data_IF_762430114984
#
_entry.id   IF_762430114984
#
_cell.length_a   1.000
_cell.length_b   1.000
_cell.length_c   1.000
_cell.angle_alpha   90.00
_cell.angle_beta   90.00
_cell.angle_gamma   90.00
#
_symmetry.space_group_name_H-M   'P 1'
#
loop_
_entity.id
_entity.type
_entity.pdbx_description
1 polymer ?
#
# COMPACT_ATOMS: atom_id res chain seq x y z
N UNK A 1 3.73 -7.46 -13.44
CA UNK A 1 5.42 -7.10 -12.60
C UNK A 1 4.35 -6.41 -11.61
N UNK A 2 4.45 -6.29 -10.16
CA UNK A 2 4.25 -5.84 -9.00
C UNK A 2 5.01 -4.98 -8.40
N UNK A 3 5.00 -4.54 -7.56
CA UNK A 3 5.49 -3.47 -6.35
C UNK A 3 5.01 -4.61 -5.09
N UNK A 4 6.05 -4.86 -4.04
CA UNK A 4 5.97 -5.72 -3.15
C UNK A 4 5.92 -4.49 -2.11
N UNK A 5 4.84 -4.42 -1.57
CA UNK A 5 4.82 -3.23 0.02
C UNK A 5 5.08 -4.07 0.88
N UNK A 6 6.04 -3.87 2.09
CA UNK A 6 6.21 -4.19 3.38
C UNK A 6 6.15 -3.60 4.56
N UNK A 7 5.62 -3.66 5.78
CA UNK A 7 5.92 -2.57 7.03
C UNK A 7 6.78 -3.49 7.46
N UNK A 8 8.53 -3.30 7.39
CA UNK A 8 9.58 -3.54 8.24
C UNK A 8 10.02 -2.62 9.31
N UNK A 9 10.00 -3.35 10.57
CA UNK A 9 10.46 -3.04 11.53
C UNK A 9 12.33 -3.19 11.85
N UNK A 10 12.90 -1.68 11.71
CA UNK A 10 14.18 -1.71 11.91
C UNK A 10 15.13 -1.74 12.67
N UNK A 11 14.46 -1.88 14.12
CA UNK A 11 14.94 -2.43 14.87
C UNK A 11 14.91 -3.97 15.01
N UNK A 12 14.27 -4.94 14.63
CA UNK A 12 14.32 -6.18 14.83
C UNK A 12 14.66 -6.56 13.42
N UNK A 13 15.21 -6.11 12.46
CA UNK A 13 15.31 -6.25 11.03
C UNK A 13 14.19 -7.12 10.06
N UNK A 14 12.71 -7.55 10.55
CA UNK A 14 12.01 -8.32 10.18
C UNK A 14 10.60 -7.37 9.57
N UNK A 15 9.97 -8.00 8.66
CA UNK A 15 8.60 -7.73 8.30
C UNK A 15 7.88 -7.84 9.52
N UNK A 16 6.94 -7.01 9.99
CA UNK A 16 5.91 -6.87 10.84
C UNK A 16 4.76 -8.06 10.53
N UNK A 17 4.41 -8.51 11.22
CA UNK A 17 3.19 -9.17 11.34
C UNK A 17 2.21 -9.10 12.34
N UNK A 18 0.82 -9.29 12.12
CA UNK A 18 -0.23 -9.12 13.01
C UNK A 18 -1.45 -10.28 12.34
N UNK A 19 -2.05 -10.28 13.81
CA UNK A 19 -2.99 -11.56 13.76
C UNK A 19 -4.39 -10.60 13.16
N UNK A 20 -4.24 -9.24 12.47
CA UNK A 20 -5.42 -8.77 11.97
C UNK A 20 -4.97 -8.98 10.34
N UNK A 21 -4.11 -9.10 10.03
CA UNK A 21 -3.53 -9.26 8.56
C UNK A 21 -3.96 -9.95 7.69
N UNK A 22 -4.39 -10.76 8.03
CA UNK A 22 -5.84 -12.04 6.86
C UNK A 22 -6.28 -11.15 6.35
N UNK A 23 -7.59 -10.53 7.67
CA UNK A 23 -8.39 -9.91 7.05
C UNK A 23 -8.48 -8.84 5.70
N UNK A 24 -7.04 -8.11 5.71
CA UNK A 24 -6.92 -6.85 4.63
C UNK A 24 -6.60 -7.53 3.64
N UNK A 25 -5.40 -8.72 2.98
CA UNK A 25 -5.20 -9.29 2.12
C UNK A 25 -4.28 -10.36 2.60
N UNK A 26 -4.18 -11.33 2.37
CA UNK A 26 -3.16 -12.74 2.53
C UNK A 26 -2.67 -13.87 1.70
N UNK A 27 -1.55 -13.81 1.33
CA UNK A 27 -1.35 -15.37 1.00
C UNK A 27 -1.07 -15.97 2.65
N UNK A 28 -1.71 -16.60 3.09
CA UNK A 28 -2.19 -17.11 4.51
C UNK A 28 -1.43 -17.59 5.52
N UNK A 29 0.04 -17.97 5.37
CA UNK A 29 0.71 -18.15 6.07
C UNK A 29 1.43 -17.72 7.42
N UNK A 30 1.57 -16.70 6.84
CA UNK A 30 2.95 -15.61 8.02
C UNK A 30 1.83 -14.82 8.38
N UNK A 31 0.60 -13.90 8.38
CA UNK A 31 -0.02 -12.79 8.69
C UNK A 31 0.74 -11.46 8.80
N UNK A 32 1.90 -11.54 7.42
CA UNK A 32 2.49 -10.04 6.86
C UNK A 32 1.71 -9.17 6.95
N UNK A 33 2.31 -8.19 7.62
CA UNK A 33 1.82 -6.68 7.02
C UNK A 33 2.35 -6.40 5.31
N UNK A 34 1.93 -7.01 4.88
CA UNK A 34 2.21 -6.64 3.09
C UNK A 34 1.13 -6.87 2.37
N UNK A 35 1.60 -6.07 1.29
CA UNK A 35 0.15 -5.38 -0.12
C UNK A 35 0.80 -5.84 -1.42
N UNK A 36 0.84 -6.93 -2.18
CA UNK A 36 1.28 -6.81 -3.90
C UNK A 36 0.00 -6.12 -4.35
N UNK A 37 0.88 -4.79 -5.28
CA UNK A 37 0.43 -3.98 -6.00
C UNK A 37 0.52 -3.73 -7.37
N UNK A 38 -0.26 -3.95 -8.29
CA UNK A 38 -0.17 -3.98 -9.95
C UNK A 38 0.54 -3.05 -10.71
N UNK A 39 1.58 -3.28 -11.09
CA UNK A 39 2.30 -2.12 -11.71
C UNK A 39 1.14 -1.14 -13.09
N UNK A 40 0.02 -1.65 -13.50
CA UNK A 40 -0.86 -1.29 -14.07
C UNK A 40 -0.93 -0.19 -13.73
N UNK A 41 -0.99 0.56 -12.37
CA UNK A 41 -1.43 1.15 -11.56
C UNK A 41 -0.80 2.42 -12.03
N UNK A 42 0.54 2.51 -12.02
CA UNK A 42 1.94 3.72 -12.15
C UNK A 42 1.51 4.63 -12.66
N UNK A 43 0.61 4.76 -13.62
CA UNK A 43 0.25 6.41 -14.27
C UNK A 43 -0.43 6.98 -13.08
N UNK A 44 -1.67 6.44 -12.36
CA UNK A 44 -2.36 7.24 -11.50
C UNK A 44 -2.20 7.68 -10.23
N UNK A 45 -0.98 5.92 -9.82
CA UNK A 45 -0.23 6.58 -8.20
C UNK A 45 0.82 7.83 -8.48
N UNK A 46 1.35 8.24 -9.73
CA UNK A 46 2.42 9.13 -10.21
C UNK A 46 1.23 10.51 -10.19
N UNK A 47 0.23 10.77 -10.61
CA UNK A 47 -0.76 11.37 -10.96
C UNK A 47 -1.23 12.04 -9.07
N UNK A 48 -1.68 11.45 -8.15
CA UNK A 48 -2.17 11.36 -7.04
C UNK A 48 -1.28 11.74 -6.17
N UNK A 49 -0.25 11.48 -6.02
CA UNK A 49 0.92 11.37 -5.30
C UNK A 49 1.62 12.50 -5.92
N UNK A 50 1.33 13.38 -6.83
CA UNK A 50 2.45 14.26 -7.56
C UNK A 50 3.40 14.13 -7.58
N UNK A 51 4.08 12.85 -7.71
CA UNK A 51 5.48 12.60 -8.02
C UNK A 51 5.82 11.74 -9.21
N UNK A 52 6.30 11.43 -10.14
CA UNK A 52 7.18 10.54 -10.82
C UNK A 52 7.45 9.01 -10.40
N UNK A 53 7.78 8.73 -9.14
CA UNK A 53 8.23 7.90 -8.08
C UNK A 53 7.13 6.67 -7.91
N UNK A 54 5.48 7.56 -7.65
CA UNK A 54 4.48 7.22 -7.51
C UNK A 54 4.26 6.79 -6.28
N UNK A 55 3.67 5.27 -5.92
CA UNK A 55 4.23 4.79 -4.64
C UNK A 55 5.55 4.52 -3.82
N UNK A 56 6.56 4.89 -4.69
CA UNK A 56 7.77 4.55 -4.05
C UNK A 56 8.37 5.60 -3.27
N UNK A 57 7.66 7.28 -3.13
CA UNK A 57 8.09 8.02 -2.80
C UNK A 57 7.83 7.87 -0.91
N UNK A 58 7.05 6.40 -0.89
CA UNK A 58 6.93 6.02 0.54
C UNK A 58 7.65 5.28 0.99
N UNK A 59 8.73 4.51 0.51
CA UNK A 59 10.12 3.64 0.52
C UNK A 59 11.14 4.42 1.31
N UNK A 60 11.27 2.92 2.22
CA UNK A 60 11.98 3.86 3.42
C UNK A 60 12.06 4.81 4.20
N UNK A 61 10.29 5.41 4.38
CA UNK A 61 9.97 6.62 5.45
C UNK A 61 8.99 5.68 6.64
N UNK A 62 8.88 6.47 7.89
CA UNK A 62 8.27 5.63 8.89
C UNK A 62 6.90 6.16 8.00
N UNK A 63 6.19 4.87 8.54
CA UNK A 63 4.83 4.51 7.91
C UNK A 63 3.84 5.63 9.21
N UNK A 64 3.94 6.22 10.12
CA UNK A 64 3.43 7.32 10.66
C UNK A 64 3.54 8.62 10.27
N UNK A 65 4.51 9.04 9.28
CA UNK A 65 4.62 10.07 8.99
C UNK A 65 4.33 10.46 7.29
N UNK A 66 3.41 9.40 7.03
CA UNK A 66 3.17 9.18 5.42
C UNK A 66 2.00 8.47 5.42
N UNK A 67 1.09 8.36 6.66
CA UNK A 67 0.00 7.82 6.25
C UNK A 67 -1.23 8.67 5.66
N UNK A 68 -0.99 9.81 6.59
CA UNK A 68 -2.19 11.13 5.80
C UNK A 68 -1.85 11.10 4.40
N UNK A 69 -0.69 11.01 3.84
CA UNK A 69 -0.29 10.76 2.12
C UNK A 69 -1.41 10.25 1.50
N UNK A 70 -1.40 8.42 2.28
CA UNK A 70 -2.21 7.96 1.49
C UNK A 70 -3.67 8.13 1.96
N UNK A 71 -3.80 8.51 3.03
CA UNK A 71 -5.18 8.84 3.27
C UNK A 71 -5.62 10.11 1.90
N UNK A 72 -4.63 10.88 1.78
CA UNK A 72 -5.30 12.26 0.81
C UNK A 72 -5.21 11.47 -0.69
N UNK A 73 -4.32 10.59 -0.96
CA UNK A 73 -4.63 10.17 -2.42
C UNK A 73 -5.60 9.13 -2.73
N UNK A 74 -6.27 8.34 -1.57
CA UNK A 74 -7.78 7.53 -1.63
C UNK A 74 -8.57 9.00 -1.59
N UNK A 75 -8.40 10.03 -1.19
CA UNK A 75 -9.63 11.34 -1.74
C UNK A 75 -9.33 11.49 -2.68
N UNK A 76 -8.21 11.40 -3.54
CA UNK A 76 -8.52 12.56 -4.57
C UNK A 76 -9.22 11.06 -6.08
N UNK A 77 -9.36 9.86 -5.43
CA UNK A 77 -9.76 8.87 -6.46
C UNK A 77 -11.60 9.03 -5.87
N UNK A 78 -11.95 8.57 -7.60
CA UNK A 78 -13.96 8.20 -7.02
C UNK A 78 -13.62 6.73 -7.19
N UNK A 79 -14.78 6.26 -7.44
CA UNK A 79 -15.19 4.62 -6.84
C UNK A 79 -15.38 3.87 -8.13
N UNK A 80 -15.25 4.11 -9.25
CA UNK A 80 -15.80 3.55 -10.75
C UNK A 80 -14.33 2.07 -10.49
N UNK A 81 -14.88 0.79 -10.30
CA UNK A 81 -14.35 -0.19 -10.54
C UNK A 81 -14.31 -0.67 -11.85
N UNK A 82 -13.43 -1.26 -12.40
CA UNK A 82 -12.99 -2.52 -13.51
C UNK A 82 -13.22 -3.63 -12.85
N UNK A 83 -14.12 -4.76 -13.15
CA UNK A 83 -14.31 -6.12 -12.67
C UNK A 83 -13.05 -6.85 -12.39
N UNK A 84 -12.03 -6.66 -13.76
CA UNK A 84 -11.03 -7.17 -13.71
C UNK A 84 -9.89 -6.23 -12.57
N UNK A 85 -8.67 -7.02 -11.25
CA UNK A 85 -8.29 -6.02 -10.38
C UNK A 85 -6.86 -5.59 -11.32
N UNK A 86 -6.27 -6.09 -12.12
CA UNK A 86 -5.35 -6.05 -12.83
C UNK A 86 -5.49 -4.68 -13.67
N UNK A 87 -6.58 -4.54 -13.87
CA UNK A 87 -7.07 -3.35 -15.35
C UNK A 87 -6.77 -2.40 -14.17
N UNK A 88 -6.67 -1.04 -14.96
CA UNK A 88 -6.12 0.27 -14.53
C UNK A 88 -7.23 0.98 -14.76
N UNK A 89 -8.46 1.47 -13.17
CA UNK A 89 -9.44 2.31 -12.91
C UNK A 89 -9.09 3.15 -11.44
N UNK A 90 -9.46 4.07 -11.15
CA UNK A 90 -9.88 5.19 -10.44
C UNK A 90 -9.87 4.02 -8.92
N UNK A 91 -11.30 3.79 -8.88
CA UNK A 91 -11.70 2.86 -7.92
C UNK A 91 -10.78 1.54 -7.86
N UNK A 92 -10.43 0.56 -8.06
CA UNK A 92 -9.36 -0.57 -8.28
C UNK A 92 -8.14 0.44 -7.54
N UNK A 93 -7.50 1.29 -7.82
CA UNK A 93 -6.30 1.81 -6.95
C UNK A 93 -6.83 2.50 -6.04
N UNK A 94 -7.76 2.96 -5.58
CA UNK A 94 -8.65 2.88 -4.57
C UNK A 94 -8.82 2.27 -3.50
N UNK A 95 -8.81 0.86 -4.13
CA UNK A 95 -9.82 -0.06 -3.44
C UNK A 95 -8.49 -0.57 -2.97
N UNK A 96 -7.15 -0.50 -4.00
CA UNK A 96 -5.55 -1.46 -3.23
C UNK A 96 -5.30 -0.34 -2.24
N UNK A 97 -5.25 0.60 -2.42
CA UNK A 97 -4.94 2.17 -1.32
C UNK A 97 -5.60 1.93 -0.02
N UNK A 98 -6.48 1.33 0.04
CA UNK A 98 -7.78 1.40 1.05
C UNK A 98 -7.27 0.14 1.81
N UNK A 99 -6.75 -0.43 1.53
CA UNK A 99 -6.10 -2.22 2.07
C UNK A 99 -4.93 -1.69 2.77
N UNK A 100 -4.02 -0.56 1.68
CA UNK A 100 -2.24 -0.24 2.63
C UNK A 100 -2.73 0.54 3.07
N UNK A 101 -3.83 1.26 3.82
CA UNK A 101 -4.36 2.13 4.70
C UNK A 101 -4.50 1.46 5.55
N UNK A 102 -5.42 -0.08 5.76
CA UNK A 102 -5.40 -0.56 6.93
C UNK A 102 -4.03 -1.24 7.12
N UNK A 103 -3.71 -1.70 6.73
CA UNK A 103 -1.91 -1.94 6.69
C UNK A 103 -1.04 -0.99 7.71
N UNK A 104 -0.96 0.40 7.16
CA UNK A 104 -0.95 1.24 7.39
C UNK A 104 -1.14 1.72 9.25
N UNK A 105 -2.22 1.40 9.27
CA UNK A 105 -2.90 1.67 10.56
C UNK A 105 -2.34 0.74 12.03
N UNK A 106 -2.34 -0.59 11.23
CA UNK A 106 -1.47 -1.80 12.28
C UNK A 106 -0.37 -1.42 12.36
N UNK A 107 0.87 -0.95 11.57
CA UNK A 107 2.01 -0.71 11.50
C UNK A 107 2.88 0.23 11.37
N UNK A 108 1.90 1.18 12.25
CA UNK A 108 2.81 2.59 12.19
C UNK A 108 4.36 3.12 12.10
N UNK A 109 4.31 1.89 13.39
CA UNK A 109 5.54 1.99 14.06
C UNK A 109 6.79 1.60 13.03
N UNK A 110 6.40 1.20 12.04
CA UNK A 110 7.53 0.77 11.07
C UNK A 110 7.58 1.46 9.78
N UNK A 111 8.90 0.91 9.10
CA UNK A 111 8.83 1.45 7.62
C UNK A 111 8.55 1.00 6.74
N UNK A 112 8.11 1.74 5.78
CA UNK A 112 7.72 1.14 4.34
C UNK A 112 9.05 0.41 3.74
N UNK A 113 8.89 -0.81 3.04
CA UNK A 113 10.03 -1.19 2.09
C UNK A 113 9.25 -1.87 0.96
N UNK A 114 9.59 -1.41 0.26
CA UNK A 114 9.21 -1.28 -1.46
C UNK A 114 9.84 -1.97 -2.22
N UNK A 115 9.85 -3.16 -3.03
CA UNK A 115 10.33 -4.23 -3.93
C UNK A 115 9.64 -3.83 -5.33
#
# INVERSE_FOLDING_TARGET
>A
MSYDIYIYNPKTKKIISSDYAGYVDSNDYDKLLYLNLTYNYSSILQKIFDNKDGIYILNNKKVSRTIDKIQNAINKLNNQMNKDYWDVSEGNVKFALLKLYQIALLGQDGVWKII
#
